data_IF_246085362503
#
_entry.id   IF_246085362503
#
_cell.length_a   1.000
_cell.length_b   1.000
_cell.length_c   1.000
_cell.angle_alpha   90.00
_cell.angle_beta   90.00
_cell.angle_gamma   90.00
#
_symmetry.space_group_name_H-M   'P 1'
#
loop_
_entity.id
_entity.type
_entity.pdbx_description
1 polymer ?
#
# COMPACT_ATOMS: atom_id res chain seq x y z
N UNK A 1 83.82 97.50 -17.95
CA UNK A 1 82.82 96.55 -16.98
C UNK A 1 81.41 96.00 -17.64
N UNK A 2 80.87 95.28 -18.36
CA UNK A 2 79.57 95.18 -17.59
C UNK A 2 79.46 93.47 -18.67
N UNK A 3 79.34 92.95 -17.66
CA UNK A 3 79.13 91.01 -18.08
C UNK A 3 77.53 90.69 -18.34
N UNK A 4 77.51 90.75 -19.61
CA UNK A 4 75.76 90.55 -20.12
C UNK A 4 75.76 88.88 -19.06
N UNK A 5 74.69 88.72 -18.46
CA UNK A 5 74.94 86.76 -17.76
C UNK A 5 73.89 86.78 -18.75
N UNK A 6 74.72 85.21 -18.96
CA UNK A 6 73.91 84.06 -19.77
C UNK A 6 72.80 83.67 -19.09
N UNK A 7 71.96 84.36 -19.39
CA UNK A 7 70.45 83.69 -18.83
C UNK A 7 69.63 82.33 -19.72
N UNK A 8 70.08 81.03 -18.82
CA UNK A 8 69.69 79.93 -19.51
C UNK A 8 68.38 79.24 -18.66
N UNK A 9 67.47 79.61 -19.61
CA UNK A 9 66.17 79.07 -19.21
C UNK A 9 66.12 77.83 -19.88
N UNK A 10 65.50 76.63 -18.88
CA UNK A 10 65.50 75.15 -18.65
C UNK A 10 63.72 75.22 -18.93
N UNK A 11 63.61 74.30 -19.87
CA UNK A 11 62.05 74.02 -19.86
C UNK A 11 62.10 72.71 -19.88
N UNK A 12 60.93 73.00 -18.37
CA UNK A 12 60.60 71.53 -17.45
C UNK A 12 59.49 70.59 -18.51
N UNK A 13 59.37 69.69 -19.05
CA UNK A 13 58.70 68.82 -19.53
C UNK A 13 57.89 68.07 -18.76
N UNK A 14 56.65 67.49 -18.31
CA UNK A 14 55.77 67.28 -17.74
C UNK A 14 56.09 65.32 -17.68
N UNK A 15 56.36 64.22 -17.00
CA UNK A 15 56.54 63.63 -16.82
C UNK A 15 55.73 62.22 -18.05
N UNK A 16 55.04 62.52 -18.44
CA UNK A 16 54.34 61.75 -19.52
C UNK A 16 54.88 62.60 -20.71
N UNK A 17 56.12 63.22 -21.07
CA UNK A 17 56.16 63.16 -22.03
C UNK A 17 58.26 63.29 -21.94
N UNK A 18 58.17 63.44 -21.02
CA UNK A 18 60.02 62.53 -20.58
C UNK A 18 59.99 61.09 -20.71
N UNK A 19 60.91 60.80 -21.74
CA UNK A 19 61.11 59.38 -22.60
C UNK A 19 60.33 59.16 -23.96
N UNK A 20 59.67 59.75 -24.36
CA UNK A 20 59.24 60.23 -26.01
C UNK A 20 60.58 60.43 -26.48
N UNK A 21 60.99 60.31 -26.92
CA UNK A 21 62.66 59.77 -27.54
C UNK A 21 62.25 60.58 -29.10
N UNK A 22 61.13 61.21 -29.71
CA UNK A 22 60.68 61.87 -30.71
C UNK A 22 61.03 63.42 -30.64
N UNK A 23 60.11 63.94 -29.00
CA UNK A 23 59.60 64.72 -28.54
C UNK A 23 60.97 65.71 -28.23
N UNK A 24 62.31 64.45 -27.27
CA UNK A 24 63.29 64.86 -26.60
C UNK A 24 64.25 65.34 -27.52
N UNK A 25 64.28 64.46 -29.32
CA UNK A 25 64.89 65.05 -30.50
C UNK A 25 64.56 66.19 -30.98
N UNK A 26 63.33 66.57 -30.74
CA UNK A 26 62.93 67.85 -31.66
C UNK A 26 62.99 68.98 -30.55
N UNK A 27 63.39 69.05 -28.89
CA UNK A 27 63.35 69.69 -28.16
C UNK A 27 64.92 70.08 -28.23
N UNK A 28 66.05 69.15 -28.54
CA UNK A 28 67.49 69.03 -28.33
C UNK A 28 67.63 70.18 -29.76
N UNK A 29 66.91 70.12 -30.96
CA UNK A 29 67.20 71.00 -32.05
C UNK A 29 66.69 72.03 -32.46
N UNK A 30 65.89 72.32 -31.30
CA UNK A 30 64.90 73.45 -31.02
C UNK A 30 65.44 75.04 -31.16
N UNK A 31 65.93 75.96 -31.96
CA UNK A 31 66.20 76.76 -31.75
C UNK A 31 65.20 78.56 -31.14
N UNK A 32 64.03 78.16 -30.68
CA UNK A 32 63.20 78.61 -29.58
C UNK A 32 61.58 78.01 -29.53
N UNK A 33 61.07 78.27 -28.38
CA UNK A 33 59.76 77.29 -27.77
C UNK A 33 58.63 77.74 -29.44
N UNK A 34 58.90 78.74 -30.06
CA UNK A 34 58.12 78.40 -30.97
C UNK A 34 58.43 77.14 -32.27
N UNK A 35 59.20 76.77 -32.32
CA UNK A 35 60.34 76.00 -33.44
C UNK A 35 59.89 74.48 -32.76
N UNK A 36 59.57 74.29 -31.42
CA UNK A 36 58.91 73.22 -30.79
C UNK A 36 57.41 73.19 -31.15
N UNK A 37 56.56 74.14 -30.94
CA UNK A 37 55.11 74.22 -31.05
C UNK A 37 54.98 73.63 -32.79
N UNK A 38 55.65 74.64 -33.57
CA UNK A 38 55.86 74.71 -34.91
C UNK A 38 56.36 73.15 -35.44
N UNK A 39 56.43 72.63 -34.62
CA UNK A 39 57.20 71.22 -35.05
C UNK A 39 56.24 69.72 -34.39
N UNK A 40 55.87 70.11 -33.59
CA UNK A 40 54.49 69.66 -32.84
C UNK A 40 53.00 69.37 -33.37
N UNK A 41 53.12 70.91 -33.90
CA UNK A 41 51.95 70.93 -34.81
C UNK A 41 51.65 70.23 -36.30
N UNK A 42 52.84 70.86 -36.77
CA UNK A 42 53.31 70.27 -38.22
C UNK A 42 54.33 69.45 -38.49
N UNK A 43 53.60 68.64 -38.34
CA UNK A 43 55.53 67.11 -38.25
C UNK A 43 55.54 67.35 -39.94
N UNK A 44 56.94 67.33 -40.14
CA UNK A 44 57.74 67.43 -41.18
C UNK A 44 56.96 66.31 -42.33
N UNK A 45 57.10 66.57 -43.64
CA UNK A 45 56.50 65.30 -44.56
C UNK A 45 57.29 64.27 -44.25
N UNK A 46 58.76 63.95 -44.17
CA UNK A 46 59.49 63.23 -44.17
C UNK A 46 58.81 61.98 -42.83
N UNK A 47 58.15 62.64 -41.71
CA UNK A 47 58.19 61.80 -40.82
C UNK A 47 56.72 61.14 -40.27
N UNK A 48 55.82 61.70 -41.52
CA UNK A 48 54.28 61.23 -41.60
C UNK A 48 54.28 60.15 -42.21
N UNK A 49 53.62 58.86 -42.00
CA UNK A 49 53.54 58.00 -43.04
C UNK A 49 53.21 58.28 -44.19
N UNK A 50 53.48 57.67 -45.05
CA UNK A 50 52.71 58.39 -46.32
C UNK A 50 51.27 57.99 -46.42
N UNK A 51 50.21 58.61 -46.80
CA UNK A 51 48.82 58.88 -46.87
C UNK A 51 48.17 57.64 -46.77
N UNK A 52 48.70 56.81 -47.87
CA UNK A 52 48.53 55.27 -48.37
C UNK A 52 49.00 54.43 -47.36
N UNK A 53 50.00 53.87 -46.78
CA UNK A 53 50.47 53.63 -45.75
C UNK A 53 49.34 53.60 -44.48
N UNK A 54 48.99 54.68 -43.84
CA UNK A 54 48.36 55.24 -42.63
C UNK A 54 47.07 54.61 -43.31
N UNK A 55 46.63 54.73 -44.27
CA UNK A 55 45.12 54.46 -44.58
C UNK A 55 44.86 52.56 -44.72
N UNK A 56 45.99 51.91 -45.26
CA UNK A 56 46.17 50.83 -45.03
C UNK A 56 46.17 50.18 -43.40
N UNK A 57 46.77 50.42 -42.99
CA UNK A 57 46.65 50.46 -41.72
C UNK A 57 45.46 50.21 -40.72
N UNK A 58 44.68 51.61 -41.30
CA UNK A 58 43.38 51.57 -40.56
C UNK A 58 42.46 50.74 -41.06
N UNK A 59 42.86 50.57 -42.59
CA UNK A 59 41.65 49.81 -42.98
C UNK A 59 41.65 47.85 -42.76
N UNK A 60 43.24 47.97 -42.39
CA UNK A 60 43.55 46.16 -41.78
C UNK A 60 43.06 46.93 -40.28
N UNK A 61 42.88 47.43 -39.49
CA UNK A 61 42.20 48.05 -38.43
C UNK A 61 40.78 47.43 -38.38
N UNK A 62 40.00 48.01 -39.20
CA UNK A 62 38.71 47.99 -39.45
C UNK A 62 38.49 46.29 -39.79
N UNK A 63 39.14 45.50 -40.61
CA UNK A 63 39.11 44.39 -41.16
C UNK A 63 38.98 43.60 -40.29
N UNK A 64 40.23 43.81 -39.07
CA UNK A 64 40.44 42.72 -38.16
C UNK A 64 39.42 43.24 -36.98
N UNK A 65 38.59 44.47 -36.32
CA UNK A 65 37.93 44.26 -35.75
C UNK A 65 35.85 43.67 -36.52
N UNK A 66 36.11 44.10 -37.43
CA UNK A 66 34.87 42.91 -38.03
C UNK A 66 35.25 41.73 -37.91
N UNK A 67 35.96 41.33 -38.62
CA UNK A 67 36.35 39.62 -38.36
C UNK A 67 36.10 39.26 -36.91
N UNK A 68 36.82 40.31 -35.81
CA UNK A 68 36.75 39.68 -34.10
C UNK A 68 34.95 39.95 -33.97
N UNK A 69 34.39 41.10 -34.58
CA UNK A 69 32.99 41.32 -34.55
C UNK A 69 31.96 39.73 -34.83
N UNK A 70 32.41 39.53 -35.99
CA UNK A 70 31.60 38.21 -36.61
C UNK A 70 32.16 37.31 -35.67
N UNK A 71 32.92 36.68 -35.46
CA UNK A 71 33.55 35.64 -34.62
C UNK A 71 33.12 35.58 -33.32
N UNK A 72 32.79 36.78 -32.46
CA UNK A 72 32.04 36.97 -31.36
C UNK A 72 30.37 36.56 -31.51
N UNK A 73 29.90 37.48 -32.45
CA UNK A 73 28.64 37.14 -32.69
C UNK A 73 27.93 35.76 -33.49
N UNK A 74 28.76 35.21 -34.06
CA UNK A 74 28.52 33.36 -34.35
C UNK A 74 28.89 32.66 -32.62
N UNK A 75 29.69 33.21 -31.90
CA UNK A 75 29.51 32.51 -30.46
C UNK A 75 28.54 32.82 -29.52
N UNK A 76 28.09 34.05 -29.48
CA UNK A 76 26.69 34.37 -28.86
C UNK A 76 25.39 34.12 -28.80
N UNK A 77 25.23 33.78 -30.51
CA UNK A 77 24.03 32.72 -31.34
C UNK A 77 24.22 31.56 -30.70
N UNK A 78 25.45 30.73 -30.47
CA UNK A 78 25.75 29.37 -30.22
C UNK A 78 25.06 29.47 -28.93
N UNK A 79 25.70 30.29 -28.11
CA UNK A 79 25.40 30.83 -26.31
C UNK A 79 23.88 30.42 -26.20
N UNK A 80 23.24 31.58 -27.36
CA UNK A 80 22.05 31.53 -26.97
C UNK A 80 20.71 30.42 -27.55
N UNK A 81 21.22 29.34 -28.08
CA UNK A 81 20.69 28.27 -28.63
C UNK A 81 20.96 27.13 -27.24
N UNK A 82 22.25 27.14 -26.87
CA UNK A 82 22.45 26.13 -25.96
C UNK A 82 21.19 26.56 -24.62
N UNK A 83 21.54 27.88 -24.27
CA UNK A 83 21.12 28.56 -22.96
C UNK A 83 19.15 27.89 -23.41
N UNK A 84 18.78 28.55 -24.62
CA UNK A 84 17.49 28.08 -24.87
C UNK A 84 16.32 26.54 -24.72
N UNK A 85 17.93 25.23 -25.20
CA UNK A 85 18.53 24.26 -25.09
C UNK A 85 17.70 23.41 -23.99
N UNK A 86 18.79 24.39 -22.73
CA UNK A 86 18.78 23.80 -21.43
C UNK A 86 17.44 24.40 -20.61
N UNK A 87 16.90 25.71 -20.79
CA UNK A 87 15.66 26.07 -20.47
C UNK A 87 14.25 25.63 -21.44
N UNK A 88 14.37 24.62 -22.53
CA UNK A 88 13.28 23.42 -22.71
C UNK A 88 13.63 22.18 -21.87
N UNK A 89 14.81 21.56 -21.59
CA UNK A 89 14.94 20.59 -20.45
C UNK A 89 14.78 20.92 -19.14
N UNK A 90 14.65 21.84 -18.79
CA UNK A 90 14.37 22.35 -17.04
C UNK A 90 13.18 22.95 -17.39
N UNK A 91 11.80 22.93 -18.32
CA UNK A 91 11.06 23.19 -17.81
C UNK A 91 10.47 21.27 -18.32
N UNK A 92 10.81 20.74 -19.27
CA UNK A 92 10.38 19.22 -19.08
C UNK A 92 10.53 18.78 -17.68
N UNK A 93 12.03 18.57 -17.26
CA UNK A 93 11.95 18.14 -15.90
C UNK A 93 11.13 18.76 -15.04
N UNK A 94 10.90 19.94 -15.06
CA UNK A 94 9.67 20.39 -14.31
C UNK A 94 8.53 20.22 -14.31
N UNK A 95 8.36 19.60 -15.49
CA UNK A 95 7.03 19.43 -15.97
C UNK A 95 6.76 17.57 -15.38
N UNK A 96 8.03 16.64 -15.40
CA UNK A 96 7.88 15.11 -14.98
C UNK A 96 8.18 15.09 -13.60
N UNK A 97 8.52 16.26 -12.76
CA UNK A 97 8.59 16.45 -11.28
C UNK A 97 7.19 16.47 -10.81
N UNK A 98 6.59 16.98 -11.57
CA UNK A 98 5.04 17.69 -11.01
C UNK A 98 4.01 15.95 -11.53
N UNK A 99 4.33 15.73 -12.32
CA UNK A 99 3.24 14.21 -12.77
C UNK A 99 3.57 13.27 -11.59
N UNK A 100 5.50 13.06 -11.53
CA UNK A 100 5.68 11.96 -10.54
C UNK A 100 5.76 12.32 -8.82
N UNK A 101 5.18 13.99 -8.43
CA UNK A 101 4.73 14.01 -7.16
C UNK A 101 3.13 13.50 -7.24
N UNK A 102 2.35 14.01 -8.48
CA UNK A 102 0.94 13.56 -7.76
C UNK A 102 0.96 12.01 -7.96
N UNK A 103 1.66 11.62 -8.89
CA UNK A 103 1.52 9.67 -8.96
C UNK A 103 1.83 9.31 -7.80
N UNK A 104 3.36 9.51 -6.78
CA UNK A 104 3.47 9.49 -5.39
C UNK A 104 2.46 9.55 -4.67
N UNK A 105 2.06 10.31 -4.42
CA UNK A 105 1.05 10.93 -3.74
C UNK A 105 -0.57 10.06 -3.72
N UNK A 106 -0.74 9.89 -4.79
CA UNK A 106 -1.61 9.10 -4.96
C UNK A 106 -1.35 7.86 -5.17
N UNK A 107 0.34 6.88 -4.85
CA UNK A 107 0.52 6.03 -4.50
C UNK A 107 0.53 5.56 -3.08
N UNK A 108 0.56 6.44 -2.17
CA UNK A 108 0.60 6.71 -1.22
C UNK A 108 -0.69 6.56 -0.77
N UNK A 109 -1.86 7.39 -1.09
CA UNK A 109 -3.46 7.18 -0.56
C UNK A 109 -3.68 5.65 -0.79
N UNK A 110 -3.39 5.32 -1.84
CA UNK A 110 -3.73 3.54 -1.84
C UNK A 110 -3.16 2.78 -1.39
N UNK A 111 -1.72 2.58 -0.76
CA UNK A 111 -1.14 2.21 0.07
C UNK A 111 -1.90 2.41 1.40
N UNK A 112 -1.84 3.55 1.91
CA UNK A 112 -2.92 3.82 3.23
C UNK A 112 -3.95 2.93 3.16
N UNK A 113 -5.28 2.78 2.03
CA UNK A 113 -6.33 2.32 1.81
C UNK A 113 -6.04 0.70 1.78
N UNK A 114 -4.87 0.23 0.86
CA UNK A 114 -5.01 -0.98 1.26
C UNK A 114 -4.74 -1.86 2.79
N UNK A 115 -3.58 -0.62 3.71
CA UNK A 115 -3.75 -0.57 4.60
C UNK A 115 -4.80 -1.44 5.92
N UNK A 116 -5.48 -0.04 5.53
CA UNK A 116 -6.91 -0.18 6.70
C UNK A 116 -7.87 -1.07 5.97
N UNK A 117 -8.24 -1.38 4.79
CA UNK A 117 -8.54 -2.76 4.58
C UNK A 117 -8.40 -4.39 5.16
N UNK A 118 -6.59 -4.46 4.70
CA UNK A 118 -5.86 -5.38 5.52
C UNK A 118 -6.54 -5.35 7.14
N UNK A 119 -6.47 -4.25 7.90
CA UNK A 119 -6.25 -4.56 9.32
C UNK A 119 -7.68 -5.02 9.57
N UNK A 120 -8.30 -4.20 8.99
CA UNK A 120 -10.18 -4.84 9.05
C UNK A 120 -10.67 -6.07 8.69
N UNK A 121 -9.84 -6.73 7.97
CA UNK A 121 -10.00 -8.24 7.60
C UNK A 121 -9.34 -8.73 8.14
N UNK A 122 -8.59 -8.48 9.65
CA UNK A 122 -7.72 -9.28 10.35
C UNK A 122 -8.31 -9.36 11.81
N UNK A 123 -9.17 -7.79 11.66
CA UNK A 123 -10.20 -7.92 12.70
C UNK A 123 -11.06 -8.86 12.58
N UNK A 124 -11.47 -9.20 11.52
CA UNK A 124 -12.88 -9.94 10.96
C UNK A 124 -12.56 -11.92 11.06
N UNK A 125 -11.15 -11.81 10.90
CA UNK A 125 -10.75 -12.79 10.88
C UNK A 125 -10.57 -13.38 12.37
N UNK A 126 -10.39 -12.56 13.04
CA UNK A 126 -10.19 -12.53 14.65
C UNK A 126 -11.69 -13.30 15.22
N UNK A 127 -12.56 -12.44 14.79
CA UNK A 127 -13.89 -12.22 15.21
C UNK A 127 -14.55 -13.69 14.70
N UNK A 128 -14.20 -14.25 13.31
CA UNK A 128 -14.71 -15.47 12.94
C UNK A 128 -14.28 -16.96 13.65
N UNK A 129 -12.75 -16.39 13.78
CA UNK A 129 -12.05 -17.27 15.04
C UNK A 129 -12.66 -17.72 16.09
N UNK A 130 -12.95 -16.73 16.97
CA UNK A 130 -13.83 -16.75 18.06
C UNK A 130 -15.03 -17.33 18.02
N UNK A 131 -15.50 -17.37 16.86
CA UNK A 131 -17.48 -17.85 16.70
C UNK A 131 -16.78 -19.54 16.55
N UNK A 132 -16.19 -19.60 15.34
CA UNK A 132 -15.92 -20.76 15.42
C UNK A 132 -15.07 -21.68 16.45
N UNK A 133 -14.96 -21.37 17.53
CA UNK A 133 -14.14 -22.03 18.79
C UNK A 133 -15.21 -22.32 19.84
N UNK A 134 -16.70 -20.79 19.59
CA UNK A 134 -17.97 -21.47 20.57
C UNK A 134 -18.47 -22.07 19.76
N UNK A 135 -18.53 -22.18 18.29
CA UNK A 135 -19.45 -22.93 17.82
C UNK A 135 -18.99 -24.75 18.01
N UNK A 136 -17.71 -24.87 17.95
CA UNK A 136 -17.32 -26.00 18.01
C UNK A 136 -17.25 -26.71 19.61
N UNK A 137 -17.07 -26.07 20.72
CA UNK A 137 -17.55 -26.10 21.65
C UNK A 137 -19.06 -26.46 22.25
N UNK A 138 -20.24 -25.70 21.29
CA UNK A 138 -21.21 -26.02 21.20
C UNK A 138 -21.80 -27.42 20.88
N UNK A 139 -21.16 -27.65 19.81
CA UNK A 139 -21.34 -29.16 19.18
C UNK A 139 -20.54 -30.38 19.64
N UNK A 140 -19.58 -30.18 20.71
CA UNK A 140 -19.21 -31.22 21.85
C UNK A 140 -20.00 -31.10 22.05
N UNK A 141 -20.79 -30.25 23.14
CA UNK A 141 -21.59 -30.57 24.19
C UNK A 141 -22.63 -31.32 23.84
N UNK A 142 -22.88 -30.86 22.53
CA UNK A 142 -24.30 -31.87 22.18
C UNK A 142 -24.04 -33.08 21.55
N UNK A 143 -22.76 -33.29 21.16
CA UNK A 143 -22.54 -35.18 21.51
C UNK A 143 -22.56 -35.72 22.23
N UNK A 144 -21.51 -34.98 23.63
CA UNK A 144 -21.66 -35.77 25.27
C UNK A 144 -23.45 -35.45 25.54
N UNK A 145 -23.91 -35.07 24.81
CA UNK A 145 -25.73 -35.22 25.29
C UNK A 145 -26.26 -35.75 24.59
N UNK A 146 -25.85 -36.41 23.73
CA UNK A 146 -26.55 -37.24 22.87
C UNK A 146 -26.09 -38.72 23.46
N UNK A 147 -24.53 -38.59 23.63
CA UNK A 147 -24.03 -39.90 23.88
C UNK A 147 -24.62 -40.05 25.31
N UNK A 148 -24.99 -39.41 25.98
CA UNK A 148 -25.63 -39.25 27.29
C UNK A 148 -27.38 -40.29 27.09
N UNK A 149 -27.59 -39.34 26.48
CA UNK A 149 -28.86 -39.87 26.17
C UNK A 149 -29.24 -41.59 25.48
N UNK A 150 -28.31 -41.80 24.55
CA UNK A 150 -28.33 -42.67 23.86
C UNK A 150 -28.20 -44.12 25.05
N UNK A 151 -27.49 -43.84 26.19
CA UNK A 151 -26.78 -45.11 27.50
C UNK A 151 -28.39 -44.89 28.08
N UNK A 152 -28.71 -43.66 28.42
CA UNK A 152 -30.04 -43.93 29.13
C UNK A 152 -31.14 -44.62 28.31
N UNK A 153 -31.37 -44.38 27.07
CA UNK A 153 -32.25 -45.08 26.59
C UNK A 153 -31.79 -46.96 26.34
N UNK A 154 -30.67 -46.86 26.05
CA UNK A 154 -30.09 -48.36 26.25
C UNK A 154 -30.83 -48.80 27.71
N UNK A 155 -30.60 -48.44 28.86
CA UNK A 155 -31.21 -48.92 30.06
C UNK A 155 -31.80 -49.08 30.03
N UNK A 156 -32.93 -48.15 29.68
CA UNK A 156 -34.45 -47.96 29.72
C UNK A 156 -34.77 -49.06 28.70
N UNK A 157 -34.40 -49.21 27.79
CA UNK A 157 -35.00 -50.35 27.12
C UNK A 157 -34.74 -51.50 27.84
N UNK A 158 -33.53 -51.66 27.94
CA UNK A 158 -33.00 -52.96 29.07
C UNK A 158 -34.45 -53.48 30.01
N UNK A 159 -33.96 -52.61 30.72
CA UNK A 159 -35.29 -52.59 32.08
C UNK A 159 -36.92 -52.69 31.34
N UNK A 160 -36.78 -51.82 30.31
CA UNK A 160 -38.66 -52.72 30.00
C UNK A 160 -38.79 -53.95 29.81
N UNK A 161 -37.66 -54.30 28.69
CA UNK A 161 -37.74 -55.57 28.16
C UNK A 161 -37.78 -56.68 29.41
N UNK A 162 -36.84 -56.21 30.45
CA UNK A 162 -36.72 -57.06 32.12
C UNK A 162 -38.25 -57.21 32.47
N UNK A 163 -38.95 -55.84 32.62
CA UNK A 163 -40.31 -56.01 32.92
C UNK A 163 -41.07 -56.79 32.64
N UNK A 164 -41.50 -56.92 30.67
CA UNK A 164 -42.46 -57.21 29.94
C UNK A 164 -42.05 -58.92 30.05
N UNK A 165 -40.97 -59.57 30.32
CA UNK A 165 -40.21 -60.68 30.59
C UNK A 165 -41.35 -61.28 31.99
N UNK A 166 -40.87 -60.57 32.74
CA UNK A 166 -41.38 -60.80 34.18
C UNK A 166 -42.97 -60.73 34.25
N UNK A 167 -43.78 -59.66 33.80
CA UNK A 167 -45.01 -60.05 33.36
C UNK A 167 -45.48 -61.22 32.68
N UNK A 168 -45.00 -61.56 31.67
CA UNK A 168 -44.82 -62.40 30.90
C UNK A 168 -45.00 -63.64 31.81
N UNK A 169 -44.23 -63.98 32.64
CA UNK A 169 -43.62 -65.02 33.05
C UNK A 169 -45.01 -65.33 34.43
N UNK A 170 -45.19 -64.02 34.98
CA UNK A 170 -46.44 -64.08 36.08
C UNK A 170 -48.10 -64.03 35.46
N UNK A 171 -48.05 -63.77 34.38
CA UNK A 171 -49.76 -64.01 33.49
C UNK A 171 -49.62 -65.55 33.57
N UNK A 172 -48.35 -66.31 32.79
CA UNK A 172 -48.77 -67.32 32.56
C UNK A 172 -48.35 -68.58 33.84
N UNK A 173 -48.10 -67.96 34.95
CA UNK A 173 -48.19 -68.65 36.02
C UNK A 173 -49.80 -68.08 36.60
N UNK A 174 -50.52 -67.24 36.46
CA UNK A 174 -52.03 -66.90 36.94
C UNK A 174 -53.01 -68.16 35.96
N UNK A 175 -52.46 -68.16 34.95
CA UNK A 175 -53.02 -68.65 33.70
C UNK A 175 -53.23 -70.27 34.13
N UNK A 176 -51.63 -70.51 34.37
CA UNK A 176 -51.54 -72.37 34.97
C UNK A 176 -53.00 -72.41 36.15
N UNK A 177 -52.55 -71.44 37.28
CA UNK A 177 -53.48 -71.39 38.63
C UNK A 177 -54.97 -70.94 38.49
N UNK A 178 -55.56 -70.36 37.42
CA UNK A 178 -56.81 -70.66 37.03
C UNK A 178 -57.66 -72.04 36.51
N UNK A 179 -56.22 -72.19 35.59
CA UNK A 179 -56.84 -73.81 34.82
C UNK A 179 -56.97 -75.26 35.57
N UNK A 180 -55.83 -75.22 36.74
CA UNK A 180 -56.08 -75.77 38.14
C UNK A 180 -57.43 -75.36 38.82
N UNK A 181 -57.45 -74.43 39.36
CA UNK A 181 -58.70 -74.28 39.83
C UNK A 181 -60.06 -74.32 38.99
N UNK A 182 -59.82 -74.17 37.61
CA UNK A 182 -61.35 -75.14 37.24
C UNK A 182 -61.65 -76.30 37.24
N UNK A 183 -60.18 -76.74 37.07
CA UNK A 183 -60.44 -78.56 37.61
C UNK A 183 -60.88 -79.11 38.68
N UNK A 184 -60.62 -77.77 39.83
CA UNK A 184 -61.12 -78.19 41.32
C UNK A 184 -62.58 -77.74 41.33
N UNK A 185 -62.86 -76.83 40.47
CA UNK A 185 -64.25 -76.90 40.83
C UNK A 185 -65.03 -77.45 39.95
N UNK A 186 -64.83 -77.89 39.14
CA UNK A 186 -65.53 -79.16 38.21
C UNK A 186 -65.59 -80.45 38.68
N UNK A 187 -64.36 -80.71 39.89
CA UNK A 187 -64.47 -82.29 40.49
C UNK A 187 -64.93 -82.14 42.17
N UNK A 188 -65.05 -81.15 42.70
CA UNK A 188 -66.49 -80.92 43.77
C UNK A 188 -67.62 -80.98 43.68
N UNK A 189 -68.15 -79.32 43.11
CA UNK A 189 -69.37 -78.98 42.99
C UNK A 189 -69.94 -79.52 41.86
N UNK A 190 -69.04 -80.09 40.95
CA UNK A 190 -69.82 -80.90 39.56
C UNK A 190 -70.10 -82.32 39.56
N UNK A 191 -69.24 -82.94 40.79
CA UNK A 191 -69.63 -83.91 41.23
C UNK A 191 -70.93 -84.72 42.07
N UNK A 192 -70.99 -83.38 42.97
CA UNK A 192 -71.82 -83.10 44.18
C UNK A 192 -73.82 -82.98 43.44
N UNK A 193 -73.36 -82.22 42.26
CA UNK A 193 -74.45 -81.46 41.77
C UNK A 193 -74.81 -82.66 40.40
N UNK A 194 -73.64 -83.54 40.07
CA UNK A 194 -74.76 -84.92 39.37
C UNK A 194 -75.19 -85.93 40.52
N UNK A 195 -75.17 -85.91 41.59
CA UNK A 195 -75.17 -87.11 42.50
C UNK A 195 -76.20 -86.45 43.54
N UNK A 196 -76.54 -85.10 43.12
CA UNK A 196 -77.76 -84.47 43.56
C UNK A 196 -78.88 -84.95 42.98
N UNK A 197 -78.35 -84.75 41.30
CA UNK A 197 -79.22 -85.14 40.36
C UNK A 197 -79.62 -86.80 40.28
N UNK A 198 -79.04 -87.24 40.09
CA UNK A 198 -79.09 -88.75 40.51
C UNK A 198 -80.10 -89.05 41.44
N UNK A 199 -79.61 -88.86 42.79
CA UNK A 199 -80.45 -88.72 43.99
C UNK A 199 -82.37 -88.41 43.94
N UNK A 200 -82.36 -86.97 42.96
CA UNK A 200 -83.62 -86.56 42.64
C UNK A 200 -84.02 -88.02 41.86
N UNK A 201 -83.82 -88.27 40.98
CA UNK A 201 -83.87 -88.88 39.76
C UNK A 201 -84.51 -90.13 40.67
N UNK A 202 -84.10 -90.52 41.50
CA UNK A 202 -83.81 -92.09 41.78
C UNK A 202 -85.07 -91.79 42.97
N UNK A 203 -85.50 -90.85 43.37
CA UNK A 203 -86.25 -90.50 44.35
C UNK A 203 -88.11 -90.52 43.27
N UNK A 204 -87.51 -89.44 42.48
CA UNK A 204 -88.79 -89.69 41.55
C UNK A 204 -89.09 -91.42 41.05
N UNK A 205 -88.32 -91.71 40.92
CA UNK A 205 -88.35 -93.36 40.40
C UNK A 205 -88.96 -94.37 41.50
N UNK A 206 -88.35 -94.11 43.10
CA UNK A 206 -89.26 -94.44 44.20
C UNK A 206 -90.76 -93.93 44.32
N UNK A 207 -91.16 -92.63 44.14
CA UNK A 207 -92.48 -92.39 44.38
C UNK A 207 -93.52 -92.57 43.07
N UNK A 208 -92.82 -93.05 41.80
CA UNK A 208 -93.72 -93.80 41.07
C UNK A 208 -93.74 -95.42 41.45
N UNK A 209 -92.98 -95.92 41.90
CA UNK A 209 -92.79 -97.60 42.21
C UNK A 209 -93.52 -97.50 43.46
N UNK A 210 -94.48 -96.69 44.13
CA UNK A 210 -95.30 -96.54 45.31
C UNK A 210 -96.06 -95.60 45.33
N UNK A 211 -97.23 -96.23 44.78
CA UNK A 211 -98.21 -95.24 44.45
C UNK A 211 -99.38 -95.13 45.18
N UNK A 212 -99.55 -94.99 47.11
CA UNK A 212 -99.89 -95.30 47.84
C UNK A 212 -99.38 -94.37 49.11
N UNK A 213 -98.50 -93.08 48.61
CA UNK A 213 -98.75 -92.03 49.21
C UNK A 213 -97.96 -90.80 48.38
#
# INVERSE_FOLDING_TARGET
MEALGRLAVGLHLQPAIRGNRRVQLLVDAAVSVESIYSAAIYPSPAQQPAPTELEGTLRGYIHAAQSAQKATEGRLLTEIGLRENAEGLLRSCHQEIATLRESVENAQALTAHYKAVSDKLEDSISDHTEVLARSENRVRAAEDTVADLNRQLKHAKSEFVAKIAANTTQVANLSATLAISRIVDDSAEGKASRRCSELLERNRWLMTANPTL
#
